data_IF_837520331762
#
_entry.id   IF_837520331762
#
_cell.length_a   1.000
_cell.length_b   1.000
_cell.length_c   1.000
_cell.angle_alpha   90.00
_cell.angle_beta   90.00
_cell.angle_gamma   90.00
#
_symmetry.space_group_name_H-M   'P 1'
#
loop_
_entity.id
_entity.type
_entity.pdbx_description
1 polymer ?
#
# COMPACT_ATOMS: atom_id res chain seq x y z
N UNK A 1 9.94 7.13 14.63
CA UNK A 1 10.47 7.58 13.42
C UNK A 1 10.19 6.59 12.17
N UNK A 2 9.77 6.86 10.98
CA UNK A 2 9.39 5.85 10.16
C UNK A 2 10.58 6.14 8.72
N UNK A 3 11.32 5.16 8.00
CA UNK A 3 11.96 5.39 7.19
C UNK A 3 11.71 4.23 5.71
N UNK A 4 11.57 4.85 4.54
CA UNK A 4 11.45 3.76 3.31
C UNK A 4 12.88 3.04 3.70
N UNK A 5 12.65 2.12 3.48
CA UNK A 5 14.10 1.23 2.32
C UNK A 5 14.93 1.85 1.52
N UNK A 6 16.17 2.06 1.58
CA UNK A 6 17.00 2.47 1.51
C UNK A 6 17.18 4.24 0.87
N UNK A 7 15.71 4.96 1.71
CA UNK A 7 16.07 5.68 1.72
C UNK A 7 16.91 6.24 2.61
N UNK A 8 17.31 7.42 2.64
CA UNK A 8 18.55 8.53 3.23
C UNK A 8 18.25 9.32 4.27
N UNK A 9 16.74 9.74 3.91
CA UNK A 9 15.75 10.27 5.20
C UNK A 9 14.70 9.55 5.77
N UNK A 10 14.09 10.02 7.11
CA UNK A 10 13.20 9.60 7.67
C UNK A 10 12.02 10.38 6.53
N UNK A 11 10.64 9.44 6.83
CA UNK A 11 9.75 10.79 5.61
C UNK A 11 9.42 11.45 6.29
N UNK A 12 9.26 11.86 8.04
CA UNK A 12 8.95 13.10 7.66
C UNK A 12 9.89 14.56 7.84
N UNK A 13 10.99 14.49 7.25
CA UNK A 13 12.08 14.94 6.55
C UNK A 13 11.94 14.83 4.82
N UNK A 14 10.73 14.44 4.52
CA UNK A 14 10.64 14.60 3.16
C UNK A 14 9.13 15.10 2.84
N UNK A 15 9.00 16.46 3.19
CA UNK A 15 7.85 17.63 3.25
C UNK A 15 7.03 17.09 2.33
N UNK A 16 7.28 17.31 0.88
CA UNK A 16 6.46 16.90 -0.13
C UNK A 16 5.61 15.38 -0.11
N UNK A 17 6.35 14.75 0.35
CA UNK A 17 5.72 13.01 0.60
C UNK A 17 4.64 12.71 2.05
N UNK A 18 5.65 13.71 2.87
CA UNK A 18 5.18 13.81 4.08
C UNK A 18 3.50 13.90 4.36
N UNK A 19 3.28 15.33 3.57
CA UNK A 19 1.96 16.22 3.26
C UNK A 19 0.89 15.67 2.73
N UNK A 20 1.62 14.51 1.91
CA UNK A 20 0.18 13.59 1.21
C UNK A 20 -0.09 12.14 2.04
N UNK A 21 0.47 11.96 3.27
CA UNK A 21 0.25 10.86 3.84
C UNK A 21 0.16 10.96 5.47
N UNK A 22 0.68 12.04 6.03
CA UNK A 22 0.34 12.19 7.38
C UNK A 22 -0.79 12.07 8.07
N UNK A 23 -1.79 12.06 7.31
CA UNK A 23 -2.98 12.07 8.16
C UNK A 23 -4.10 10.73 7.86
N UNK A 24 -3.24 10.02 7.03
CA UNK A 24 -3.34 8.31 7.37
C UNK A 24 -1.84 7.93 8.38
N UNK A 25 -0.76 8.18 8.09
CA UNK A 25 -0.06 7.49 8.72
C UNK A 25 -0.05 7.56 10.10
N UNK A 26 -0.75 8.12 10.78
CA UNK A 26 -0.99 8.52 12.32
C UNK A 26 -2.07 8.08 12.90
N UNK A 27 -2.73 7.39 11.97
CA UNK A 27 -4.32 6.79 12.23
C UNK A 27 -3.86 5.60 12.86
N UNK A 28 -4.61 5.15 13.91
CA UNK A 28 -4.54 3.72 14.63
C UNK A 28 -4.58 2.62 13.80
N UNK A 29 -5.84 2.62 12.45
CA UNK A 29 -5.67 1.89 11.65
C UNK A 29 -4.31 1.39 10.87
N UNK A 30 -3.71 2.50 10.68
CA UNK A 30 -2.60 2.42 9.89
C UNK A 30 -0.85 1.73 10.15
N UNK A 31 -0.96 2.35 11.96
CA UNK A 31 -0.25 1.73 13.02
C UNK A 31 -0.35 0.88 13.20
N UNK A 32 -1.09 0.01 13.55
CA UNK A 32 -1.81 -1.12 13.76
C UNK A 32 -1.31 -2.45 12.44
N UNK A 33 -1.00 -1.99 11.33
CA UNK A 33 -0.25 -2.59 10.83
C UNK A 33 1.45 -3.07 10.45
N UNK A 34 1.64 -2.71 11.30
CA UNK A 34 2.84 -2.43 12.30
C UNK A 34 3.02 -3.98 13.03
N UNK A 35 1.86 -4.36 13.34
CA UNK A 35 1.78 -6.18 14.52
C UNK A 35 1.84 -6.83 13.54
N UNK A 36 1.55 -6.70 12.39
CA UNK A 36 1.33 -7.88 11.24
C UNK A 36 2.61 -8.31 10.58
N UNK A 37 2.98 -8.95 10.53
CA UNK A 37 4.30 -9.53 9.57
C UNK A 37 3.67 -10.04 7.68
N UNK A 38 4.65 -9.26 7.12
CA UNK A 38 4.40 -9.70 5.95
C UNK A 38 5.38 -10.90 5.55
N UNK A 39 6.97 -9.98 5.05
CA UNK A 39 7.58 -11.30 4.22
C UNK A 39 8.78 -11.58 5.05
N UNK A 40 9.32 -11.97 5.46
CA UNK A 40 11.07 -12.55 6.09
C UNK A 40 11.41 -11.14 7.29
N UNK A 41 10.49 -11.14 7.96
CA UNK A 41 10.57 -10.11 9.60
C UNK A 41 10.37 -9.08 8.83
N UNK A 42 10.09 -8.59 7.88
CA UNK A 42 9.35 -7.43 7.49
C UNK A 42 7.72 -7.10 7.65
N UNK A 43 7.27 -6.14 8.60
CA UNK A 43 6.10 -5.68 8.99
C UNK A 43 5.33 -5.18 8.04
N UNK A 44 4.03 -5.35 7.85
CA UNK A 44 2.93 -4.83 6.83
C UNK A 44 2.86 -3.13 6.74
N UNK A 45 3.34 -2.83 7.83
CA UNK A 45 3.32 -1.18 7.84
C UNK A 45 4.53 -0.78 7.26
N UNK A 46 5.58 -1.41 7.36
CA UNK A 46 7.24 -1.26 6.86
C UNK A 46 6.93 -1.65 5.25
N UNK A 47 6.17 -2.37 5.01
CA UNK A 47 6.23 -2.86 2.99
C UNK A 47 5.10 -1.91 2.70
N UNK A 48 4.37 -1.06 3.11
CA UNK A 48 3.08 -0.44 3.06
C UNK A 48 3.65 1.31 2.49
N UNK A 49 4.73 1.25 3.62
CA UNK A 49 5.70 2.46 3.89
C UNK A 49 6.53 2.39 2.00
N UNK A 50 7.33 1.16 2.20
CA UNK A 50 8.02 1.23 0.88
C UNK A 50 7.26 1.59 -0.19
N UNK A 51 6.41 0.69 -0.43
CA UNK A 51 5.23 0.67 -1.45
C UNK A 51 4.86 2.57 -1.84
N UNK A 52 4.47 3.01 -0.77
CA UNK A 52 4.14 4.16 -0.69
C UNK A 52 4.83 5.12 -0.66
N UNK A 53 5.74 5.30 -0.42
CA UNK A 53 7.12 5.92 -0.55
C UNK A 53 7.85 5.92 -2.44
N UNK A 54 7.95 4.94 -2.64
CA UNK A 54 8.60 4.62 -4.28
C UNK A 54 7.10 4.37 -5.58
N UNK A 55 5.85 4.72 -4.74
CA UNK A 55 4.96 4.96 -5.45
C UNK A 55 5.34 6.65 -6.19
N UNK A 56 5.43 7.42 -4.84
CA UNK A 56 5.94 8.78 -4.91
C UNK A 56 6.77 9.21 -5.88
N UNK A 57 8.07 8.84 -5.43
CA UNK A 57 9.17 8.58 -6.49
C UNK A 57 9.25 8.98 -7.91
N UNK A 58 7.91 7.28 -8.06
CA UNK A 58 8.27 7.29 -9.47
C UNK A 58 7.08 8.15 -10.80
N UNK A 59 6.28 8.49 -9.46
CA UNK A 59 4.78 8.82 -10.11
C UNK A 59 5.15 10.69 -10.09
N UNK A 60 6.21 10.91 -8.93
CA UNK A 60 6.54 12.69 -9.50
C UNK A 60 7.80 12.75 -10.41
N UNK A 61 8.19 11.42 -10.36
CA UNK A 61 9.43 11.81 -11.99
C UNK A 61 8.74 11.16 -13.24
N UNK A 62 7.66 11.02 -13.37
CA UNK A 62 6.74 10.86 -14.36
C UNK A 62 5.35 11.51 -15.05
N UNK A 63 5.73 12.62 -13.68
CA UNK A 63 4.63 13.86 -13.55
C UNK A 63 2.74 13.04 -13.53
N UNK A 64 2.89 12.16 -12.77
CA UNK A 64 1.84 11.81 -12.55
C UNK A 64 1.07 12.03 -11.33
N UNK A 65 -0.36 11.49 -10.91
CA UNK A 65 -0.33 11.84 -9.46
C UNK A 65 -0.18 11.00 -8.23
N UNK A 66 1.70 11.85 -8.58
CA UNK A 66 2.14 11.38 -6.74
C UNK A 66 1.50 11.15 -5.64
N UNK A 67 0.42 12.05 -5.11
CA UNK A 67 -0.18 12.23 -3.93
C UNK A 67 -1.03 10.70 -3.97
N UNK A 68 -1.90 10.69 -4.47
CA UNK A 68 -2.67 9.75 -4.95
C UNK A 68 -2.48 8.52 -4.54
N UNK A 69 -0.86 8.22 -5.54
CA UNK A 69 -0.19 7.05 -5.52
C UNK A 69 0.39 6.73 -4.02
N UNK A 70 1.11 7.77 -3.50
CA UNK A 70 1.36 7.52 -2.67
C UNK A 70 0.53 6.98 -1.21
N UNK A 71 -1.04 7.69 -1.47
CA UNK A 71 -1.58 7.23 -0.14
C UNK A 71 -2.27 5.74 -0.93
N UNK A 72 -2.25 5.16 -1.80
CA UNK A 72 -2.87 4.18 -2.71
C UNK A 72 -2.16 3.13 -1.35
N UNK A 73 -0.50 3.66 -1.77
CA UNK A 73 0.44 2.51 -1.55
C UNK A 73 0.81 2.42 -0.19
N UNK A 74 0.08 3.18 0.85
CA UNK A 74 0.32 3.39 2.13
C UNK A 74 -1.05 2.08 2.81
N UNK A 75 -2.12 2.34 1.46
CA UNK A 75 -3.42 1.34 2.19
C UNK A 75 -3.68 0.10 1.42
N UNK A 76 -2.98 0.13 0.71
CA UNK A 76 -3.17 -1.20 -0.26
C UNK A 76 -3.15 -2.24 0.23
N UNK A 77 -2.94 -2.24 1.34
CA UNK A 77 -2.74 -3.90 2.23
C UNK A 77 -3.36 -3.41 3.35
N UNK A 78 -4.26 -2.46 3.39
CA UNK A 78 -4.79 -2.48 5.00
C UNK A 78 -5.98 -3.21 5.07
N UNK A 79 -5.48 -4.51 5.23
CA UNK A 79 -6.24 -5.84 5.95
C UNK A 79 -5.43 -5.87 7.49
N UNK A 80 -6.65 -5.91 8.74
CA UNK A 80 -6.31 -5.78 10.02
C UNK A 80 -6.68 -7.41 10.31
N UNK A 81 -5.74 -8.50 9.60
CA UNK A 81 -5.94 -9.59 10.42
C UNK A 81 -4.74 -10.57 10.01
N UNK A 82 -4.45 -11.32 10.92
CA UNK A 82 -3.16 -12.17 10.25
C UNK A 82 -3.55 -12.97 8.94
N UNK A 83 -2.89 -13.09 7.89
CA UNK A 83 -2.58 -13.52 7.03
C UNK A 83 -3.32 -15.41 7.02
N UNK A 84 -1.82 -16.07 8.21
CA UNK A 84 -1.89 -17.39 8.38
C UNK A 84 -3.40 -17.89 9.40
N UNK A 85 -3.70 -17.00 9.70
CA UNK A 85 -4.76 -16.95 10.51
C UNK A 85 -5.84 -16.97 10.26
N UNK A 86 -6.44 -16.35 9.46
CA UNK A 86 -7.25 -15.86 8.27
C UNK A 86 -8.10 -16.80 7.82
N UNK A 87 -9.80 -17.00 8.16
CA UNK A 87 -10.43 -18.16 7.67
C UNK A 87 -11.28 -17.45 6.31
N UNK A 88 -11.06 -17.49 4.81
CA UNK A 88 -11.61 -16.53 3.80
C UNK A 88 -13.37 -17.07 3.98
N UNK A 89 -14.00 -15.72 4.15
CA UNK A 89 -15.67 -15.77 3.99
C UNK A 89 -15.71 -16.02 2.39
N UNK A 90 -17.23 -16.64 2.49
CA UNK A 90 -17.86 -16.94 1.56
C UNK A 90 -17.85 -16.14 -0.28
N UNK A 91 -17.20 -16.18 -0.89
CA UNK A 91 -16.98 -14.84 -1.91
C UNK A 91 -15.79 -14.42 -2.02
N UNK A 92 -15.05 -14.35 -0.82
CA UNK A 92 -13.94 -14.16 -0.89
C UNK A 92 -12.53 -14.04 -2.07
N UNK A 93 -12.91 -15.53 -2.13
CA UNK A 93 -11.51 -16.31 -3.10
C UNK A 93 -9.97 -16.92 -2.34
N UNK A 94 -9.06 -16.57 -3.14
CA UNK A 94 -7.79 -16.96 -2.16
C UNK A 94 -6.85 -15.51 -1.80
N UNK A 95 -6.12 -15.36 -0.78
CA UNK A 95 -5.55 -14.02 -0.66
C UNK A 95 -5.35 -13.24 -1.61
N UNK A 96 -5.06 -13.84 -2.76
CA UNK A 96 -4.25 -12.16 -4.56
C UNK A 96 -5.50 -12.36 -4.02
N UNK A 97 -6.98 -12.61 -4.30
CA UNK A 97 -8.54 -12.18 -4.79
C UNK A 97 -8.92 -11.08 -3.46
N UNK A 98 -8.71 -12.08 -2.69
CA UNK A 98 -9.65 -11.92 -1.56
C UNK A 98 -8.94 -10.30 -0.71
N UNK A 99 -7.68 -10.20 -0.58
CA UNK A 99 -7.15 -9.30 0.63
C UNK A 99 -7.22 -7.50 0.09
N UNK A 100 -6.98 -7.49 -1.93
CA UNK A 100 -7.14 -6.24 -1.74
C UNK A 100 -8.86 -5.54 -1.87
N UNK A 101 -9.76 -6.72 -1.76
CA UNK A 101 -11.16 -5.89 -1.72
C UNK A 101 -11.32 -5.93 -0.20
N UNK A 102 -10.69 -6.12 0.41
CA UNK A 102 -10.52 -5.90 1.58
C UNK A 102 -10.24 -4.68 2.28
N UNK A 103 -8.87 -4.11 1.68
CA UNK A 103 -8.12 -3.18 2.07
C UNK A 103 -8.77 -2.17 1.39
N UNK A 104 -9.30 -1.96 0.01
CA UNK A 104 -10.58 -1.16 -0.75
C UNK A 104 -11.55 -1.07 0.24
N UNK A 105 -12.20 -1.85 0.99
CA UNK A 105 -13.68 -1.71 1.67
C UNK A 105 -12.81 -0.90 2.89
N UNK A 106 -12.12 -0.90 3.33
CA UNK A 106 -11.66 -0.54 4.80
C UNK A 106 -11.05 0.65 4.63
N UNK A 107 -10.27 0.68 3.36
CA UNK A 107 -9.60 2.27 3.15
C UNK A 107 -11.37 3.20 3.00
N UNK A 108 -11.42 2.69 2.11
CA UNK A 108 -13.18 3.53 1.83
C UNK A 108 -13.99 4.11 2.99
N UNK A 109 -14.24 2.97 3.78
CA UNK A 109 -15.06 2.93 5.29
C UNK A 109 -14.34 4.17 6.45
N UNK A 110 -13.07 3.91 6.15
CA UNK A 110 -12.01 4.72 7.18
C UNK A 110 -11.31 5.86 6.64
N UNK A 111 -11.63 6.51 5.99
CA UNK A 111 -10.62 7.44 4.80
C UNK A 111 -11.18 7.93 3.71
N UNK A 112 -11.21 9.31 3.61
CA UNK A 112 -11.59 10.02 2.31
C UNK A 112 -10.14 9.57 1.11
N UNK A 113 -11.32 8.48 0.43
CA UNK A 113 -10.33 8.11 -0.51
C UNK A 113 -10.45 8.48 -1.99
N UNK A 114 -10.06 9.35 -2.90
CA UNK A 114 -10.68 9.25 -3.86
C UNK A 114 -10.88 8.06 -5.08
N UNK A 115 -11.23 8.47 -6.46
CA UNK A 115 -11.57 7.41 -7.44
C UNK A 115 -10.02 6.40 -7.63
N UNK A 116 -8.79 7.72 -7.98
CA UNK A 116 -7.62 6.64 -8.31
C UNK A 116 -7.54 6.02 -7.03
N UNK A 117 -7.46 6.44 -6.02
CA UNK A 117 -7.04 5.58 -5.00
C UNK A 117 -7.44 4.54 -4.54
N UNK A 118 -8.72 4.46 -5.17
CA UNK A 118 -9.69 3.45 -4.56
C UNK A 118 -8.94 2.27 -5.42
N UNK A 119 -9.38 3.08 -7.18
CA UNK A 119 -8.46 1.57 -8.22
C UNK A 119 -7.22 1.09 -8.00
N UNK A 120 -6.16 1.79 -7.49
CA UNK A 120 -4.99 1.46 -6.73
C UNK A 120 -5.03 0.08 -6.32
N UNK A 121 -5.82 0.69 -4.94
CA UNK A 121 -6.20 -0.13 -3.83
C UNK A 121 -6.73 -1.78 -4.31
N UNK A 122 -7.77 -1.66 -4.94
CA UNK A 122 -9.28 -2.67 -5.58
C UNK A 122 -8.30 -3.61 -6.27
N UNK A 123 -7.22 -3.17 -6.87
CA UNK A 123 -6.62 -3.59 -8.23
C UNK A 123 -5.33 -3.83 -8.19
N UNK A 124 -4.80 -4.18 -6.78
CA UNK A 124 -3.42 -3.80 -6.89
C UNK A 124 -2.21 -5.26 -7.38
N UNK A 125 -3.17 -6.14 -7.19
CA UNK A 125 -2.16 -7.45 -7.51
C UNK A 125 -2.24 -8.03 -9.13
N UNK A 126 -2.83 -7.09 -9.61
CA UNK A 126 -2.92 -7.12 -10.97
C UNK A 126 -1.26 -7.75 -11.64
N UNK A 127 -1.05 -8.19 -12.17
CA UNK A 127 -1.80 -9.10 -13.17
C UNK A 127 -2.10 -10.51 -12.51
N UNK A 128 -1.95 -11.16 -11.18
CA UNK A 128 -2.21 -11.97 -10.77
C UNK A 128 -4.03 -11.76 -10.39
N UNK A 129 -4.50 -10.76 -10.40
CA UNK A 129 -6.00 -10.62 -10.15
C UNK A 129 -6.30 -10.23 -11.71
N UNK A 130 -7.59 -10.50 -11.99
CA UNK A 130 -8.12 -10.93 -13.70
C UNK A 130 -8.12 -9.22 -13.94
N UNK A 131 -8.44 -7.96 -13.02
CA UNK A 131 -8.79 -7.01 -12.99
C UNK A 131 -7.77 -6.08 -13.30
N UNK A 132 -7.49 -5.52 -14.47
CA UNK A 132 -6.23 -4.57 -14.68
C UNK A 132 -6.88 -3.11 -14.20
N UNK A 133 -5.97 -2.60 -13.53
CA UNK A 133 -6.02 -0.75 -13.00
C UNK A 133 -6.49 -0.03 -13.83
N UNK A 134 -7.05 1.19 -13.70
CA UNK A 134 -6.71 2.45 -14.71
C UNK A 134 -5.16 3.13 -14.32
N UNK A 135 -5.41 2.84 -13.18
CA UNK A 135 -3.87 3.68 -12.59
C UNK A 135 -2.91 2.49 -12.23
N UNK A 136 -1.77 2.48 -12.38
CA UNK A 136 -1.07 1.32 -12.35
C UNK A 136 0.11 1.40 -11.61
N UNK A 137 0.51 2.14 -10.99
CA UNK A 137 1.59 2.77 -10.09
C UNK A 137 1.81 1.81 -8.88
N UNK A 138 0.55 1.64 -8.27
CA UNK A 138 0.69 0.62 -7.37
C UNK A 138 1.11 -0.81 -7.58
N UNK A 139 0.42 -1.45 -8.54
CA UNK A 139 0.56 -2.74 -9.23
C UNK A 139 2.02 -2.78 -9.68
N UNK A 140 2.93 -1.80 -10.32
CA UNK A 140 4.39 -1.98 -10.79
C UNK A 140 4.81 -1.84 -9.83
N UNK A 141 5.16 -0.88 -9.01
CA UNK A 141 5.73 -1.16 -7.47
C UNK A 141 5.74 -1.89 -6.76
N UNK A 142 4.32 -2.46 -6.30
CA UNK A 142 4.20 -3.87 -5.68
C UNK A 142 5.01 -5.14 -6.55
N UNK A 143 5.23 -5.04 -7.94
CA UNK A 143 5.82 -6.23 -8.67
C UNK A 143 7.65 -6.07 -8.28
N UNK A 144 7.32 -4.83 -8.32
CA UNK A 144 9.18 -4.42 -8.44
C UNK A 144 9.99 -4.60 -7.29
N UNK A 145 9.03 -3.76 -6.02
CA UNK A 145 9.73 -4.32 -4.96
C UNK A 145 10.62 -5.41 -4.14
N UNK A 146 9.44 -6.06 -4.41
CA UNK A 146 10.51 -7.80 -4.05
C UNK A 146 11.48 -7.73 -4.94
N UNK A 147 11.83 -7.80 -6.34
CA UNK A 147 12.70 -7.76 -6.74
C UNK A 147 14.06 -6.61 -6.35
N UNK A 148 13.76 -5.55 -6.28
CA UNK A 148 14.77 -4.57 -5.89
C UNK A 148 15.58 -5.27 -4.86
N UNK A 149 14.81 -5.48 -3.27
CA UNK A 149 14.80 -5.79 -1.99
C UNK A 149 15.49 -7.52 -1.71
N UNK A 150 15.28 -8.34 -2.63
CA UNK A 150 16.17 -9.71 -3.33
C UNK A 150 17.56 -8.86 -3.64
N UNK A 151 17.72 -8.08 -4.03
CA UNK A 151 19.72 -8.01 -4.28
C UNK A 151 19.99 -6.69 -3.30
#
# INVERSE_FOLDING_TARGET
MYKALFSRKTIDKIPEYYDCVHDLLNTSAVQELGEYTHHKGTTRLQHSLNVSYYNFLLCRKLHFDACSAARAGLLHDLFLYDRKQHEPVEGEGNHAVGHPKVAFFNAAEMFPINDREGDMIANHMWPLSPHMPHFRAVSYTHLTLPTILLV
#
